data_IF_634440046984
#
_entry.id   IF_634440046984
#
_cell.length_a   1.000
_cell.length_b   1.000
_cell.length_c   1.000
_cell.angle_alpha   90.00
_cell.angle_beta   90.00
_cell.angle_gamma   90.00
#
_symmetry.space_group_name_H-M   'P 1'
#
loop_
_entity.id
_entity.type
_entity.pdbx_description
1 polymer ?
#
# COMPACT_ATOMS: atom_id res chain seq x y z
N UNK A 1 -7.63 -4.44 33.65
CA UNK A 1 -7.11 -5.46 33.54
C UNK A 1 -8.11 -6.58 33.56
N UNK A 2 -8.53 -7.48 33.34
CA UNK A 2 -8.98 -8.93 33.15
C UNK A 2 -8.21 -9.96 33.18
N UNK A 3 -8.73 -10.89 34.02
CA UNK A 3 -7.65 -11.99 34.22
C UNK A 3 -8.55 -13.15 34.24
N UNK A 4 -7.97 -14.26 32.57
CA UNK A 4 -8.48 -15.15 32.94
C UNK A 4 -8.32 -16.23 33.14
N UNK A 5 -8.61 -17.33 33.68
CA UNK A 5 -8.21 -19.01 33.42
C UNK A 5 -9.10 -19.43 32.57
N UNK A 6 -7.95 -20.97 32.04
CA UNK A 6 -8.95 -21.45 31.19
C UNK A 6 -8.99 -23.03 31.63
N UNK A 7 -9.66 -23.73 31.84
CA UNK A 7 -9.58 -25.13 32.51
C UNK A 7 -9.13 -26.03 31.64
N UNK A 8 -8.91 -27.23 31.93
CA UNK A 8 -8.67 -28.52 31.23
C UNK A 8 -9.26 -28.90 29.63
N UNK A 9 -10.80 -28.42 29.90
CA UNK A 9 -11.89 -28.58 28.70
C UNK A 9 -12.48 -27.40 28.02
N UNK A 10 -10.81 -26.38 28.58
CA UNK A 10 -10.84 -25.13 27.42
C UNK A 10 -11.81 -24.52 27.43
N UNK A 11 -12.57 -24.50 28.91
CA UNK A 11 -13.74 -22.82 29.24
C UNK A 11 -12.88 -21.96 29.76
N UNK A 12 -13.37 -20.71 29.07
CA UNK A 12 -13.02 -19.34 29.91
C UNK A 12 -13.50 -18.71 31.24
N UNK A 13 -12.84 -18.74 32.24
CA UNK A 13 -13.77 -18.06 33.18
C UNK A 13 -12.80 -16.69 33.68
N UNK A 14 -13.33 -15.92 34.23
CA UNK A 14 -13.11 -14.81 35.08
C UNK A 14 -12.35 -14.88 36.14
N UNK A 15 -11.10 -14.78 36.64
CA UNK A 15 -10.42 -14.93 37.69
C UNK A 15 -10.69 -13.79 38.40
N UNK A 16 -10.00 -12.45 37.86
CA UNK A 16 -10.28 -11.52 38.35
C UNK A 16 -10.38 -10.21 37.31
N UNK A 17 -11.14 -8.71 37.93
CA UNK A 17 -11.50 -7.80 37.55
C UNK A 17 -10.33 -6.80 38.11
N UNK A 18 -9.51 -6.10 37.76
CA UNK A 18 -8.78 -5.10 38.24
C UNK A 18 -8.79 -4.02 37.63
N UNK A 19 -9.82 -2.79 37.83
CA UNK A 19 -10.56 -1.64 37.89
C UNK A 19 -9.88 -0.54 37.61
N UNK A 20 -8.79 -0.22 38.78
CA UNK A 20 -7.81 0.86 38.80
C UNK A 20 -6.64 0.70 37.66
N UNK A 21 -6.29 1.73 37.58
CA UNK A 21 -5.44 1.85 36.08
C UNK A 21 -4.71 2.65 36.32
N UNK A 22 -3.42 2.76 36.03
CA UNK A 22 -1.80 3.70 36.23
C UNK A 22 -2.00 5.02 35.09
N UNK A 23 -2.84 5.10 34.36
CA UNK A 23 -3.87 6.25 33.45
C UNK A 23 -4.76 6.59 33.51
N UNK A 24 -5.31 7.79 33.07
CA UNK A 24 -6.39 8.12 32.92
C UNK A 24 -7.21 7.83 31.74
N UNK A 25 -8.43 6.87 31.55
CA UNK A 25 -8.82 6.49 30.64
C UNK A 25 -9.34 7.55 29.50
N UNK A 26 -9.57 6.72 28.25
CA UNK A 26 -9.67 7.77 27.09
C UNK A 26 -11.10 8.40 27.26
N UNK A 27 -11.11 9.52 26.84
CA UNK A 27 -12.35 10.60 26.95
C UNK A 27 -13.41 9.89 26.10
N UNK A 28 -14.66 9.85 26.28
CA UNK A 28 -15.90 9.74 25.38
C UNK A 28 -15.75 10.52 23.81
N UNK A 29 -15.10 11.48 24.12
CA UNK A 29 -15.18 12.32 22.46
C UNK A 29 -13.81 11.74 21.88
N UNK A 30 -12.99 11.41 22.40
CA UNK A 30 -11.93 10.81 22.15
C UNK A 30 -11.66 9.00 21.47
N UNK A 31 -13.17 8.53 21.85
CA UNK A 31 -13.00 6.98 21.38
C UNK A 31 -12.76 6.56 19.85
N UNK A 32 -12.93 7.79 18.95
CA UNK A 32 -13.09 7.72 17.92
C UNK A 32 -11.55 7.62 17.18
N UNK A 33 -10.51 7.63 18.37
CA UNK A 33 -9.40 7.25 18.35
C UNK A 33 -8.90 6.00 18.29
N UNK A 34 -9.85 5.38 19.52
CA UNK A 34 -9.06 4.13 20.20
C UNK A 34 -8.95 2.68 19.42
N UNK A 35 -7.93 2.31 19.02
CA UNK A 35 -7.61 1.12 18.07
C UNK A 35 -8.73 0.31 18.12
N UNK A 36 -9.43 -0.37 19.16
CA UNK A 36 -10.59 -0.85 19.44
C UNK A 36 -12.21 -0.35 18.96
N UNK A 37 -11.91 0.66 18.68
CA UNK A 37 -13.18 1.76 18.09
C UNK A 37 -12.98 1.98 16.54
N UNK A 38 -11.84 1.34 16.05
CA UNK A 38 -11.57 1.55 14.59
C UNK A 38 -11.18 0.51 13.97
N UNK A 39 -12.72 0.79 13.04
CA UNK A 39 -12.57 -0.37 12.15
C UNK A 39 -13.17 -0.12 10.50
N UNK A 40 -12.78 -0.28 9.50
CA UNK A 40 -13.17 -0.03 8.40
C UNK A 40 -14.44 -0.48 8.03
N UNK A 41 -15.68 0.07 7.79
CA UNK A 41 -16.57 -1.11 7.44
C UNK A 41 -16.62 -1.60 5.45
N UNK A 42 -17.26 -2.39 5.77
CA UNK A 42 -16.64 -2.64 3.76
C UNK A 42 -17.58 -2.12 2.73
N UNK A 43 -18.41 -1.40 3.29
CA UNK A 43 -19.26 -0.22 2.61
C UNK A 43 -18.40 1.13 2.03
N UNK A 44 -17.36 1.42 3.48
CA UNK A 44 -16.73 2.75 3.33
C UNK A 44 -15.08 2.08 2.54
N UNK A 45 -14.68 1.05 2.95
CA UNK A 45 -13.85 0.35 2.04
C UNK A 45 -14.34 0.16 0.92
N UNK A 46 -15.26 0.03 0.17
CA UNK A 46 -15.31 0.02 -1.31
C UNK A 46 -15.50 1.49 -2.25
N UNK A 47 -16.35 2.42 -1.13
CA UNK A 47 -15.91 3.91 -1.37
C UNK A 47 -14.74 4.29 -2.01
N UNK A 48 -13.78 4.10 -0.77
CA UNK A 48 -12.40 4.16 -0.86
C UNK A 48 -11.58 3.59 -1.77
N UNK A 49 -11.98 2.74 -2.35
CA UNK A 49 -11.10 1.81 -3.07
C UNK A 49 -12.05 2.47 -4.76
N UNK A 50 -13.04 2.70 -4.70
CA UNK A 50 -13.61 2.94 -6.21
C UNK A 50 -13.24 4.66 -6.34
N UNK A 51 -13.31 5.25 -5.35
CA UNK A 51 -12.59 6.78 -5.24
C UNK A 51 -11.33 6.82 -5.82
N UNK A 52 -9.95 5.88 -5.04
CA UNK A 52 -8.75 5.60 -5.27
C UNK A 52 -8.25 5.25 -7.04
N UNK A 53 -9.53 4.34 -7.39
CA UNK A 53 -9.78 3.79 -9.01
C UNK A 53 -9.47 5.10 -9.60
N UNK A 54 -10.59 6.13 -9.66
CA UNK A 54 -10.86 7.06 -9.97
C UNK A 54 -10.07 8.24 -10.18
N UNK A 55 -9.12 8.04 -9.56
CA UNK A 55 -7.48 9.09 -9.30
C UNK A 55 -7.96 10.21 -8.50
N UNK A 56 -8.87 9.91 -6.94
CA UNK A 56 -9.23 10.80 -6.30
C UNK A 56 -8.24 10.23 -5.07
N UNK A 57 -7.73 11.74 -4.48
CA UNK A 57 -6.64 11.38 -3.70
C UNK A 57 -7.42 10.75 -2.29
N UNK A 58 -6.62 10.24 -1.29
CA UNK A 58 -7.23 9.16 -0.59
C UNK A 58 -7.53 10.15 0.88
N UNK A 59 -7.37 11.43 0.73
CA UNK A 59 -7.59 12.43 1.73
C UNK A 59 -9.04 13.27 1.28
N UNK A 60 -9.10 13.41 0.10
CA UNK A 60 -10.57 13.37 -0.53
C UNK A 60 -11.82 12.54 -0.48
N UNK A 61 -11.52 11.54 -0.83
CA UNK A 61 -12.54 10.78 -0.33
C UNK A 61 -12.19 10.36 0.98
N UNK A 62 -11.63 10.51 2.28
CA UNK A 62 -11.86 10.81 3.25
C UNK A 62 -12.69 11.87 4.10
N UNK A 63 -12.30 13.00 3.29
CA UNK A 63 -12.77 13.98 3.64
C UNK A 63 -14.64 13.90 3.36
N UNK A 64 -14.71 13.46 2.50
CA UNK A 64 -16.24 13.06 1.85
C UNK A 64 -16.67 12.22 2.37
N UNK A 65 -16.22 11.21 2.78
CA UNK A 65 -16.75 9.96 3.81
C UNK A 65 -16.91 10.99 5.55
N UNK A 66 -16.60 11.68 5.91
CA UNK A 66 -16.06 12.44 7.23
C UNK A 66 -17.57 12.95 7.18
N UNK A 67 -17.63 13.71 5.69
CA UNK A 67 -18.73 14.99 5.73
C UNK A 67 -20.24 13.91 5.84
N UNK A 68 -20.28 13.06 4.56
CA UNK A 68 -21.64 12.03 5.08
C UNK A 68 -21.34 11.76 6.32
N UNK A 69 -20.80 11.50 7.13
CA UNK A 69 -21.40 10.90 8.89
C UNK A 69 -21.62 12.14 9.78
N UNK A 70 -21.12 13.42 8.73
CA UNK A 70 -21.24 14.77 10.26
C UNK A 70 -19.58 14.89 10.91
N UNK A 71 -18.82 14.12 10.67
CA UNK A 71 -17.30 14.38 10.72
C UNK A 71 -16.74 13.56 11.38
N UNK A 72 -15.15 13.20 11.37
CA UNK A 72 -14.35 12.12 11.40
C UNK A 72 -15.09 11.14 13.06
N UNK A 73 -15.12 12.12 13.75
CA UNK A 73 -15.64 11.12 15.02
C UNK A 73 -16.50 10.14 15.25
N UNK A 74 -17.39 10.18 13.96
CA UNK A 74 -18.46 9.35 13.52
C UNK A 74 -18.00 8.47 12.51
N UNK A 75 -17.48 8.76 12.00
CA UNK A 75 -16.97 7.90 10.92
C UNK A 75 -15.67 6.39 11.20
N UNK A 76 -15.40 6.12 12.36
CA UNK A 76 -15.20 4.92 13.02
C UNK A 76 -13.73 4.43 12.50
N UNK A 77 -13.16 5.29 11.90
CA UNK A 77 -11.52 5.19 11.83
C UNK A 77 -11.16 6.50 11.05
N UNK A 78 -9.71 6.25 11.16
CA UNK A 78 -8.70 7.75 10.86
C UNK A 78 -8.38 7.61 9.82
N UNK A 79 -7.93 9.13 9.26
CA UNK A 79 -6.89 9.13 7.81
C UNK A 79 -6.16 8.36 8.10
N UNK A 80 -5.23 8.21 8.28
CA UNK A 80 -4.13 7.04 8.70
C UNK A 80 -4.77 5.66 8.19
N UNK A 81 -5.31 4.96 8.84
CA UNK A 81 -6.58 4.00 8.56
C UNK A 81 -6.79 4.02 7.42
N UNK A 82 -7.20 5.08 6.51
CA UNK A 82 -7.75 4.83 5.01
C UNK A 82 -6.41 5.05 4.16
N UNK A 83 -5.51 5.79 4.58
CA UNK A 83 -4.60 5.10 4.04
C UNK A 83 -3.37 4.06 3.95
N UNK A 84 -3.57 3.56 5.12
CA UNK A 84 -2.93 2.23 5.33
C UNK A 84 -3.68 1.11 4.13
N UNK A 85 -4.78 1.01 4.36
CA UNK A 85 -6.37 0.27 3.63
C UNK A 85 -5.60 0.40 1.94
N UNK A 86 -5.82 1.93 1.32
CA UNK A 86 -5.18 2.20 -0.32
C UNK A 86 -3.94 1.61 -0.47
N UNK A 87 -3.32 1.57 0.20
CA UNK A 87 -1.82 0.77 0.48
C UNK A 87 -1.58 -0.79 0.57
N UNK A 88 -2.56 -1.20 1.02
CA UNK A 88 -2.53 -2.29 1.07
C UNK A 88 -3.40 -2.91 0.07
N UNK A 89 -4.11 -2.25 -0.59
CA UNK A 89 -4.72 -2.47 -2.00
C UNK A 89 -3.30 -2.19 -2.94
N UNK A 90 -3.26 -1.12 -3.36
CA UNK A 90 -2.23 -0.89 -4.39
C UNK A 90 -1.19 -2.01 -4.36
N UNK A 91 -0.46 -2.86 -3.41
CA UNK A 91 0.51 -3.82 -2.97
C UNK A 91 0.07 -4.94 -3.35
N UNK A 92 -0.87 -5.58 -3.39
CA UNK A 92 -2.02 -6.59 -3.47
C UNK A 92 -1.69 -6.61 -5.48
N UNK A 93 -2.12 -5.27 -5.70
CA UNK A 93 -1.91 -5.18 -7.13
C UNK A 93 -0.40 -5.44 -7.77
N UNK A 94 0.68 -5.03 -6.55
CA UNK A 94 1.82 -4.81 -7.45
C UNK A 94 2.43 -6.31 -7.28
N UNK A 95 2.07 -6.98 -6.20
CA UNK A 95 2.14 -8.58 -5.72
C UNK A 95 1.55 -9.47 -7.10
N UNK A 96 1.02 -8.98 -7.71
CA UNK A 96 0.25 -10.01 -8.28
C UNK A 96 0.26 -9.43 -10.15
N UNK A 97 1.75 -8.67 -10.16
CA UNK A 97 1.82 -8.27 -11.63
C UNK A 97 3.05 -8.06 -12.22
N UNK A 98 4.29 -7.27 -10.82
CA UNK A 98 5.36 -7.20 -10.65
C UNK A 98 6.39 -7.29 -10.48
N UNK A 99 6.27 -8.58 -9.57
CA UNK A 99 7.36 -9.17 -8.58
C UNK A 99 7.91 -9.86 -9.46
N UNK A 100 7.37 -10.66 -10.71
CA UNK A 100 7.82 -11.65 -11.17
C UNK A 100 9.48 -11.00 -12.44
N UNK A 101 9.43 -9.41 -12.56
CA UNK A 101 10.37 -8.56 -13.74
C UNK A 101 11.17 -8.21 -13.39
N UNK A 102 11.75 -8.67 -11.81
CA UNK A 102 12.81 -8.19 -11.34
C UNK A 102 14.01 -9.28 -11.76
N UNK A 103 15.08 -8.79 -12.78
CA UNK A 103 16.14 -9.95 -13.10
C UNK A 103 17.23 -9.34 -12.31
N UNK A 104 18.30 -10.00 -11.07
CA UNK A 104 18.99 -9.48 -10.53
C UNK A 104 20.59 -10.39 -11.29
N UNK A 105 21.43 -10.03 -11.15
CA UNK A 105 22.58 -10.71 -11.60
C UNK A 105 23.61 -9.71 -10.31
N UNK A 106 24.11 -11.02 -9.66
CA UNK A 106 25.08 -11.31 -8.16
C UNK A 106 26.40 -11.68 -8.82
N UNK A 107 27.32 -11.31 -8.17
CA UNK A 107 28.80 -11.66 -8.16
C UNK A 107 28.64 -13.31 -7.50
N UNK A 108 29.99 -13.86 -7.52
CA UNK A 108 30.15 -14.86 -6.49
C UNK A 108 30.31 -14.99 -5.24
N UNK A 109 30.49 -13.51 -4.73
CA UNK A 109 29.78 -13.05 -3.15
C UNK A 109 28.05 -12.45 -3.07
N UNK A 110 27.69 -12.91 -3.71
CA UNK A 110 26.47 -12.59 -3.43
C UNK A 110 25.92 -11.37 -3.75
N UNK A 111 27.28 -10.16 -3.75
CA UNK A 111 26.94 -8.87 -3.95
C UNK A 111 26.07 -9.02 -5.50
N UNK A 112 25.29 -7.48 -5.42
CA UNK A 112 24.21 -7.06 -6.38
C UNK A 112 25.50 -6.56 -7.47
N UNK A 113 25.37 -6.73 -8.67
CA UNK A 113 26.16 -6.02 -9.83
C UNK A 113 25.05 -5.21 -10.44
N UNK A 114 24.23 -5.77 -11.35
CA UNK A 114 23.27 -5.52 -11.95
C UNK A 114 21.80 -6.01 -11.94
N UNK A 115 20.76 -4.78 -12.16
CA UNK A 115 19.31 -5.26 -12.14
C UNK A 115 18.99 -5.02 -13.58
N UNK A 116 17.81 -5.60 -13.43
CA UNK A 116 16.62 -5.28 -14.89
C UNK A 116 15.47 -5.30 -14.70
N UNK A 117 14.80 -4.24 -14.25
CA UNK A 117 13.07 -4.03 -13.82
C UNK A 117 12.19 -3.89 -15.46
N UNK A 118 11.31 -4.13 -15.43
CA UNK A 118 10.31 -3.92 -16.11
C UNK A 118 8.72 -4.06 -15.37
N UNK A 119 7.89 -3.01 -15.53
CA UNK A 119 6.30 -3.16 -15.03
C UNK A 119 5.77 -3.93 -15.88
N UNK A 120 4.46 -4.65 -15.29
CA UNK A 120 3.78 -4.77 -15.99
C UNK A 120 3.09 -4.25 -17.81
N UNK A 121 3.02 -3.04 -17.61
CA UNK A 121 2.66 -2.29 -18.63
C UNK A 121 4.15 -1.96 -19.63
N UNK A 122 4.88 -1.96 -19.14
CA UNK A 122 6.50 -2.11 -19.65
C UNK A 122 5.85 -3.24 -20.80
N UNK A 123 5.95 -4.80 -20.27
CA UNK A 123 5.57 -5.87 -20.44
C UNK A 123 5.14 -6.03 -21.79
N UNK A 124 3.14 -5.19 -21.20
CA UNK A 124 2.25 -5.39 -22.91
C UNK A 124 2.54 -4.13 -23.75
N UNK A 125 4.23 -3.33 -23.61
CA UNK A 125 4.24 -1.99 -24.58
C UNK A 125 5.46 -2.72 -25.59
N UNK A 126 6.49 -3.66 -25.12
CA UNK A 126 7.17 -4.21 -25.56
C UNK A 126 6.09 -5.53 -26.72
N UNK A 127 5.29 -6.18 -26.16
CA UNK A 127 4.37 -7.30 -26.92
C UNK A 127 3.99 -6.21 -28.25
N UNK A 128 3.53 -4.82 -27.73
CA UNK A 128 2.59 -4.45 -29.07
C UNK A 128 3.32 -3.38 -29.49
N UNK A 129 4.84 -2.90 -29.33
CA UNK A 129 5.87 -1.94 -30.06
C UNK A 129 7.13 -2.40 -30.32
N UNK A 130 7.83 -3.28 -29.49
CA UNK A 130 9.33 -3.88 -29.51
C UNK A 130 9.95 -3.90 -30.46
N UNK A 131 9.77 -3.29 -31.83
CA UNK A 131 9.88 -3.63 -33.02
C UNK A 131 10.95 -2.43 -33.28
N UNK A 132 10.92 -1.11 -32.45
CA UNK A 132 12.14 -0.29 -32.25
C UNK A 132 12.26 -0.07 -30.66
N UNK A 133 13.52 0.25 -30.82
CA UNK A 133 14.00 -0.13 -29.32
C UNK A 133 15.09 1.29 -29.20
N UNK A 134 15.40 1.99 -28.41
CA UNK A 134 16.13 3.01 -28.73
C UNK A 134 16.79 2.46 -27.09
N UNK A 135 18.24 2.38 -26.53
CA UNK A 135 19.14 2.80 -25.71
C UNK A 135 19.51 4.24 -25.21
N UNK A 136 19.03 4.77 -24.29
CA UNK A 136 19.06 5.90 -24.17
C UNK A 136 20.22 5.84 -22.96
N UNK A 137 21.47 6.22 -23.48
CA UNK A 137 22.71 5.91 -22.41
C UNK A 137 22.68 7.44 -21.82
N UNK A 138 21.84 8.25 -21.27
CA UNK A 138 22.47 8.91 -20.57
C UNK A 138 22.49 8.55 -18.56
N UNK A 139 24.07 8.59 -19.04
CA UNK A 139 24.82 7.86 -17.08
C UNK A 139 24.03 8.94 -16.51
N UNK A 140 23.21 8.68 -16.09
CA UNK A 140 22.83 8.98 -14.70
C UNK A 140 23.37 7.53 -13.54
N UNK A 141 24.21 7.96 -12.68
CA UNK A 141 24.74 7.91 -11.82
C UNK A 141 24.00 8.17 -10.50
N UNK A 142 23.02 7.05 -9.94
CA UNK A 142 22.12 7.72 -8.41
C UNK A 142 23.21 7.34 -7.69
N UNK A 143 22.78 7.57 -6.27
CA UNK A 143 23.74 7.91 -4.75
C UNK A 143 24.64 6.88 -4.84
N UNK A 144 24.41 5.46 -5.49
CA UNK A 144 24.98 4.45 -5.09
C UNK A 144 26.01 4.22 -6.48
N UNK A 145 26.24 5.02 -7.34
CA UNK A 145 27.39 5.16 -8.48
C UNK A 145 26.89 4.11 -9.16
N UNK A 146 25.49 3.80 -9.46
CA UNK A 146 25.38 2.70 -10.46
C UNK A 146 24.93 3.56 -11.99
N UNK A 147 25.09 2.50 -12.75
CA UNK A 147 24.65 3.60 -13.76
C UNK A 147 23.67 3.30 -14.31
N UNK A 148 22.60 3.86 -15.03
CA UNK A 148 20.84 3.12 -15.04
C UNK A 148 20.75 4.17 -16.28
N UNK A 149 20.52 3.21 -17.16
CA UNK A 149 19.97 3.45 -18.95
C UNK A 149 18.43 2.48 -19.23
N UNK A 150 17.49 3.75 -19.63
CA UNK A 150 16.31 3.59 -19.88
C UNK A 150 16.62 2.41 -21.42
N UNK A 151 15.52 1.29 -21.55
CA UNK A 151 15.11 1.00 -22.67
C UNK A 151 13.71 1.50 -22.98
N UNK A 152 14.04 2.64 -23.72
CA UNK A 152 13.02 3.69 -25.09
C UNK A 152 12.36 2.96 -25.64
N UNK A 153 10.83 2.63 -25.69
CA UNK A 153 10.22 1.86 -27.35
C UNK A 153 9.92 3.44 -28.26
N UNK A 154 8.97 3.32 -29.54
CA UNK A 154 8.27 4.47 -30.06
C UNK A 154 7.32 3.73 -30.20
N UNK A 155 5.76 4.65 -29.70
CA UNK A 155 4.29 3.79 -30.13
C UNK A 155 4.25 4.05 -31.44
N UNK A 156 2.71 3.82 -32.15
CA UNK A 156 2.25 4.51 -33.45
C UNK A 156 2.09 5.91 -33.33
N UNK A 157 2.13 6.64 -32.01
CA UNK A 157 2.43 7.82 -32.82
C UNK A 157 3.34 8.51 -32.76
N UNK A 158 4.61 7.91 -32.92
CA UNK A 158 5.61 8.71 -32.58
C UNK A 158 6.10 8.95 -31.34
N UNK A 159 5.53 8.64 -30.00
CA UNK A 159 6.23 9.13 -29.06
C UNK A 159 6.98 7.73 -28.29
N UNK A 160 7.41 8.41 -27.53
CA UNK A 160 8.75 7.31 -26.58
C UNK A 160 7.52 7.03 -25.48
N UNK A 161 7.94 5.66 -25.47
CA UNK A 161 7.76 4.98 -24.24
C UNK A 161 8.43 4.33 -23.51
N UNK A 162 8.30 4.39 -21.85
CA UNK A 162 9.77 3.61 -21.24
C UNK A 162 9.58 2.28 -21.30
N UNK A 163 9.91 1.30 -21.50
CA UNK A 163 9.89 -0.22 -21.56
C UNK A 163 10.57 -0.86 -20.66
N UNK A 164 11.64 -0.19 -20.11
CA UNK A 164 12.57 -0.97 -18.88
C UNK A 164 13.86 0.21 -18.57
#
# INVERSE_FOLDING_TARGET
MVKFLVSEDGIWTVKCSVESHNHELGKPGDQHLLRSSRHITEENASVLKSMSEAGIRTVNAFSYLSDEVGGVANLGFTKRDAYNYIQKEKRAKIENVDTNSLIVQTDKEDRLVNFFWVDGLGRIDYDCFGDIIIFYTSYHLNKYNLACAHIIGVNNHWQNIIIG
#
